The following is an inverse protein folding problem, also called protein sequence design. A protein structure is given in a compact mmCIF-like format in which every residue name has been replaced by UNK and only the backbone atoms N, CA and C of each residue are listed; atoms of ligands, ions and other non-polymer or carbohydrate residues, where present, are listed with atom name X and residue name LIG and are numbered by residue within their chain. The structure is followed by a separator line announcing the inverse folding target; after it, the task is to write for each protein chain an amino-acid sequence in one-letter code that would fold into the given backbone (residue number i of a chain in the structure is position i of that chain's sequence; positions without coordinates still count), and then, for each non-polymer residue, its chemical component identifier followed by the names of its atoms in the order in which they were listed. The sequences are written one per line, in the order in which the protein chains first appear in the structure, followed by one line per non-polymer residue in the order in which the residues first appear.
data_IF_414713297271
#
_entry.id   IF_414713297271
#
_cell.length_a   1.000
_cell.length_b   1.000
_cell.length_c   1.000
_cell.angle_alpha   90.00
_cell.angle_beta   90.00
_cell.angle_gamma   90.00
#
_symmetry.space_group_name_H-M   'P 1'
#
loop_
_entity.id
_entity.type
_entity.pdbx_description
1 polymer ?
#
# COMPACT_ATOMS: atom_id res chain seq x y z
N UNK A 1 3.51 35.69 12.74
CA UNK A 1 3.96 34.74 13.60
C UNK A 1 3.79 35.27 15.06
N UNK A 2 4.16 36.02 15.62
CA UNK A 2 4.26 36.85 17.28
C UNK A 2 2.85 36.42 17.65
N UNK A 3 1.77 37.39 17.07
CA UNK A 3 0.30 36.87 17.37
C UNK A 3 -0.29 35.70 17.53
N UNK A 4 -0.03 34.67 16.84
CA UNK A 4 -0.07 33.36 16.54
C UNK A 4 0.38 32.26 17.74
N UNK A 5 1.45 32.59 18.20
CA UNK A 5 2.38 31.76 19.31
C UNK A 5 2.13 32.59 20.11
N UNK A 6 1.49 33.68 20.77
CA UNK A 6 0.78 34.07 22.20
C UNK A 6 -0.42 33.62 22.50
N UNK A 7 -1.15 33.28 21.42
CA UNK A 7 -2.42 33.00 21.27
C UNK A 7 -2.78 31.76 21.54
N UNK A 8 -1.88 30.84 20.96
CA UNK A 8 -1.50 29.11 21.43
C UNK A 8 -1.45 28.86 22.87
N UNK A 9 -0.14 30.25 23.51
CA UNK A 9 0.26 29.82 24.96
C UNK A 9 -0.59 30.05 25.90
N UNK A 10 -2.12 31.32 25.30
CA UNK A 10 -3.09 31.74 26.27
C UNK A 10 -4.11 31.40 26.81
N UNK A 11 -4.47 29.96 25.39
CA UNK A 11 -5.53 29.41 25.55
C UNK A 11 -5.03 27.91 25.41
N UNK A 12 -4.14 27.13 26.31
CA UNK A 12 -3.35 26.23 26.06
C UNK A 12 -4.44 25.00 26.12
N UNK A 13 -5.90 24.92 26.93
CA UNK A 13 -6.52 23.82 26.88
C UNK A 13 -7.25 23.37 25.87
N UNK A 14 -7.84 24.57 25.04
CA UNK A 14 -8.39 24.67 23.69
C UNK A 14 -7.61 24.41 22.94
N UNK A 15 -6.67 24.93 22.59
CA UNK A 15 -5.78 24.04 21.28
C UNK A 15 -5.32 22.95 21.55
N UNK A 16 -4.84 22.58 22.67
CA UNK A 16 -4.15 21.02 23.62
C UNK A 16 -5.64 20.16 22.50
N UNK A 17 -6.68 20.42 23.38
CA UNK A 17 -8.06 19.30 22.91
C UNK A 17 -7.66 19.35 21.18
N UNK A 18 -7.88 20.06 20.76
CA UNK A 18 -7.94 20.65 19.14
C UNK A 18 -6.84 19.80 18.25
N UNK A 19 -5.46 19.99 19.04
CA UNK A 19 -4.19 19.19 18.73
C UNK A 19 -4.47 17.31 18.97
N UNK A 20 -4.61 16.94 19.96
CA UNK A 20 -5.22 15.87 20.57
C UNK A 20 -6.26 15.15 19.43
N UNK A 21 -7.43 15.87 18.92
CA UNK A 21 -8.15 15.55 17.70
C UNK A 21 -7.36 15.05 16.62
N UNK A 22 -6.49 16.10 16.00
CA UNK A 22 -5.64 16.17 14.84
C UNK A 22 -5.00 15.18 15.06
N UNK A 23 -4.32 14.99 16.17
CA UNK A 23 -3.40 13.98 16.25
C UNK A 23 -4.39 12.30 16.22
N UNK A 24 -5.18 12.28 16.88
CA UNK A 24 -5.98 11.53 16.54
C UNK A 24 -6.18 10.73 15.48
N UNK A 25 -7.10 11.57 14.78
CA UNK A 25 -7.40 11.74 13.36
C UNK A 25 -6.34 11.05 12.43
N UNK A 26 -5.20 12.30 12.10
CA UNK A 26 -4.17 12.02 11.61
C UNK A 26 -3.46 10.16 11.39
N UNK A 27 -3.21 9.90 12.93
CA UNK A 27 -3.17 8.91 13.54
C UNK A 27 -3.41 7.53 12.77
N UNK A 28 -4.76 7.53 13.50
CA UNK A 28 -5.86 6.85 12.32
C UNK A 28 -5.85 6.91 10.78
N UNK A 29 -5.23 7.60 10.09
CA UNK A 29 -5.49 7.85 8.44
C UNK A 29 -4.15 7.17 8.32
N UNK A 30 -3.09 7.22 9.21
CA UNK A 30 -1.72 6.76 9.09
C UNK A 30 -1.66 5.49 9.29
N UNK A 31 -2.10 4.99 10.71
CA UNK A 31 -2.61 3.52 10.75
C UNK A 31 -3.58 2.89 9.52
N UNK A 32 -4.44 3.25 9.04
CA UNK A 32 -5.47 1.98 8.18
C UNK A 32 -4.88 2.61 6.98
N UNK A 33 -3.95 3.63 6.30
CA UNK A 33 -3.28 3.58 5.19
C UNK A 33 -2.15 2.63 5.29
N UNK A 34 -1.54 2.00 6.66
CA UNK A 34 -0.31 1.68 6.46
C UNK A 34 -0.84 0.01 6.78
N UNK A 35 -1.98 -0.46 6.67
CA UNK A 35 -2.69 -1.61 7.16
C UNK A 35 -3.00 -1.73 5.18
N UNK A 36 -3.62 -0.86 4.93
CA UNK A 36 -4.46 -0.82 3.30
C UNK A 36 -3.24 -1.13 2.69
N UNK A 37 -2.02 -0.39 2.38
CA UNK A 37 -1.26 -1.01 1.53
C UNK A 37 -0.20 -2.18 2.08
N UNK A 38 -0.01 -2.50 3.08
CA UNK A 38 0.32 -3.90 4.06
C UNK A 38 -0.38 -4.79 3.29
N UNK A 39 -1.57 -4.91 3.54
CA UNK A 39 -2.13 -6.16 2.68
C UNK A 39 -2.21 -5.94 1.47
N UNK A 40 -2.25 -4.96 0.89
CA UNK A 40 -1.76 -4.74 -0.84
C UNK A 40 -0.99 -5.69 -1.09
N UNK A 41 0.03 -5.18 -0.31
CA UNK A 41 1.02 -5.77 -0.61
C UNK A 41 1.49 -7.59 -0.16
N UNK A 42 0.76 -7.98 0.79
CA UNK A 42 0.78 -9.20 1.23
C UNK A 42 0.13 -10.04 -0.11
N UNK A 43 -1.57 -9.05 -0.38
CA UNK A 43 -2.21 -9.60 -1.85
C UNK A 43 -1.17 -10.00 -3.02
N UNK A 44 0.04 -9.16 -3.64
CA UNK A 44 0.44 -8.42 -4.63
C UNK A 44 1.95 -8.56 -4.59
N UNK A 45 2.70 -8.73 -4.07
CA UNK A 45 3.68 -8.41 -4.08
C UNK A 45 4.60 -9.02 -4.69
N UNK A 46 4.38 -10.54 -5.09
CA UNK A 46 5.12 -10.99 -6.09
C UNK A 46 5.30 -10.36 -8.03
N UNK A 47 4.07 -10.08 -7.93
CA UNK A 47 3.40 -9.22 -9.18
C UNK A 47 4.01 -7.73 -9.31
N UNK A 48 3.93 -6.96 -8.02
CA UNK A 48 4.30 -5.33 -7.85
C UNK A 48 5.63 -5.57 -8.45
N UNK A 49 6.64 -6.71 -7.40
CA UNK A 49 8.14 -6.44 -7.22
C UNK A 49 8.98 -7.08 -8.60
N UNK A 50 8.27 -7.79 -9.50
CA UNK A 50 8.30 -8.32 -11.04
C UNK A 50 8.94 -7.10 -12.01
N UNK A 51 10.29 -7.90 -12.38
CA UNK A 51 10.63 -6.41 -13.48
C UNK A 51 10.43 -6.79 -14.75
N UNK A 52 8.73 -7.05 -14.59
CA UNK A 52 7.83 -6.72 -15.92
C UNK A 52 6.94 -5.45 -15.93
N UNK A 53 6.95 -4.88 -16.69
CA UNK A 53 5.38 -4.03 -17.12
C UNK A 53 4.40 -4.09 -17.69
N UNK A 54 4.28 -5.11 -18.72
CA UNK A 54 3.48 -5.83 -19.44
C UNK A 54 3.32 -7.36 -19.23
N UNK A 55 1.97 -7.61 -19.86
CA UNK A 55 1.55 -9.78 -19.53
C UNK A 55 0.80 -9.88 -20.27
N UNK A 56 0.96 -10.75 -21.39
CA UNK A 56 0.01 -11.70 -22.43
C UNK A 56 -0.60 -12.79 -21.47
N UNK A 57 -1.78 -12.80 -21.27
CA UNK A 57 -2.61 -13.74 -21.12
C UNK A 57 -3.40 -14.55 -22.20
N UNK A 58 -3.89 -15.40 -22.00
CA UNK A 58 -4.95 -15.92 -22.72
C UNK A 58 -6.19 -15.09 -23.00
N UNK A 59 -7.19 -14.92 -24.13
CA UNK A 59 -8.34 -14.20 -24.71
C UNK A 59 -9.36 -13.87 -23.76
N UNK A 60 -9.44 -15.62 -23.04
CA UNK A 60 -10.44 -15.74 -22.53
C UNK A 60 -10.33 -15.89 -21.22
N UNK A 61 -8.80 -15.22 -20.76
CA UNK A 61 -8.41 -15.23 -19.34
C UNK A 61 -9.17 -14.46 -18.49
N UNK A 62 -10.43 -13.44 -18.58
CA UNK A 62 -10.55 -12.26 -18.20
C UNK A 62 -9.36 -11.29 -17.48
N UNK A 63 -8.59 -11.61 -17.85
CA UNK A 63 -7.27 -10.92 -17.25
C UNK A 63 -6.75 -11.63 -15.97
N UNK A 64 -7.33 -13.29 -15.68
CA UNK A 64 -6.47 -13.58 -14.05
C UNK A 64 -5.44 -14.80 -15.06
N UNK A 65 -4.55 -14.75 -14.00
CA UNK A 65 -3.65 -15.37 -14.45
C UNK A 65 -3.70 -16.90 -13.97
N UNK A 66 -4.43 -17.29 -12.87
CA UNK A 66 -4.82 -18.45 -12.79
C UNK A 66 -5.39 -18.96 -13.70
N UNK A 67 -6.40 -18.31 -14.60
CA UNK A 67 -7.49 -18.83 -15.27
C UNK A 67 -6.55 -18.87 -16.90
N UNK A 68 -5.65 -18.37 -16.92
CA UNK A 68 -4.88 -18.10 -18.05
C UNK A 68 -4.25 -19.11 -18.89
N UNK A 69 -4.23 -19.88 -19.64
CA UNK A 69 -3.80 -20.98 -20.65
C UNK A 69 -3.20 -20.70 -21.62
N UNK A 70 -1.39 -20.58 -21.69
CA UNK A 70 -0.91 -20.07 -23.22
C UNK A 70 -0.38 -21.14 -23.66
N UNK A 71 -0.60 -21.99 -24.94
CA UNK A 71 0.03 -22.73 -25.54
C UNK A 71 1.33 -22.42 -26.10
N UNK A 72 2.44 -23.42 -25.75
CA UNK A 72 3.78 -23.22 -26.63
C UNK A 72 3.69 -22.96 -27.39
N UNK A 73 2.83 -22.71 -28.56
CA UNK A 73 3.40 -22.13 -29.97
C UNK A 73 2.96 -20.82 -29.98
N UNK A 74 2.15 -20.22 -29.09
CA UNK A 74 1.69 -18.58 -29.03
C UNK A 74 2.82 -18.47 -28.14
N UNK A 75 3.26 -18.90 -27.10
CA UNK A 75 4.63 -18.31 -26.48
C UNK A 75 5.70 -18.41 -27.13
N UNK A 76 5.98 -19.64 -28.09
CA UNK A 76 7.12 -18.86 -29.19
C UNK A 76 6.62 -17.97 -29.97
N UNK A 77 5.69 -17.64 -30.38
CA UNK A 77 5.20 -16.64 -31.47
C UNK A 77 5.26 -15.11 -31.19
N UNK A 78 5.01 -15.08 -29.51
CA UNK A 78 5.18 -13.87 -29.04
C UNK A 78 7.15 -13.81 -28.63
N UNK A 79 7.63 -14.51 -27.91
CA UNK A 79 9.11 -14.93 -27.46
C UNK A 79 10.13 -14.25 -29.23
N UNK A 80 9.60 -14.89 -30.34
CA UNK A 80 10.15 -14.65 -31.76
C UNK A 80 9.62 -13.30 -32.23
N UNK A 81 8.73 -12.13 -31.65
CA UNK A 81 8.45 -11.11 -31.86
C UNK A 81 9.03 -9.92 -30.82
N UNK A 82 9.75 -10.26 -29.71
CA UNK A 82 10.08 -9.63 -28.76
C UNK A 82 11.57 -9.84 -28.16
N UNK A 83 12.03 -10.95 -28.33
CA UNK A 83 13.17 -12.02 -28.32
C UNK A 83 12.95 -12.49 -26.39
N UNK A 84 14.20 -13.73 -26.41
CA UNK A 84 14.12 -14.53 -25.18
C UNK A 84 13.96 -13.64 -23.98
N UNK A 85 14.88 -12.37 -24.06
CA UNK A 85 15.24 -11.48 -22.67
C UNK A 85 14.40 -10.73 -22.51
N UNK A 86 13.39 -10.58 -23.46
CA UNK A 86 12.50 -8.99 -22.91
C UNK A 86 10.86 -9.74 -22.51
N UNK A 87 10.68 -11.16 -22.93
CA UNK A 87 9.28 -12.21 -22.86
C UNK A 87 9.64 -13.57 -22.38
N UNK A 88 9.39 -13.41 -21.05
CA UNK A 88 9.37 -14.79 -20.13
C UNK A 88 8.59 -15.26 -20.04
N UNK A 89 8.11 -16.55 -20.44
CA UNK A 89 7.03 -17.34 -19.69
C UNK A 89 7.15 -17.75 -18.70
N UNK A 90 5.94 -17.82 -17.85
CA UNK A 90 5.84 -18.38 -16.33
C UNK A 90 4.45 -19.22 -16.17
N UNK A 91 4.34 -19.62 -14.87
CA UNK A 91 3.17 -20.38 -14.90
C UNK A 91 2.85 -20.42 -13.30
N UNK A 92 1.74 -20.06 -13.11
CA UNK A 92 1.65 -19.64 -11.19
C UNK A 92 0.16 -20.78 -11.20
N UNK A 93 0.13 -21.48 -9.95
CA UNK A 93 -0.89 -22.48 -9.23
C UNK A 93 -0.77 -22.13 -7.72
N UNK A 94 -1.98 -22.18 -7.09
CA UNK A 94 -1.60 -22.11 -5.53
C UNK A 94 -2.39 -23.84 -5.07
N UNK A 95 -1.28 -23.91 -3.93
CA UNK A 95 -1.71 -25.54 -3.36
C UNK A 95 -1.11 -25.87 -2.29
N UNK A 96 -1.32 -26.42 -1.21
CA UNK A 96 -1.20 -26.78 -0.06
C UNK A 96 -0.40 -27.98 -0.23
N UNK A 97 0.43 -27.83 0.66
CA UNK A 97 1.93 -28.66 0.71
C UNK A 97 1.78 -28.98 2.58
N UNK A 98 2.44 -30.30 2.24
CA UNK A 98 2.79 -30.85 3.93
C UNK A 98 4.00 -30.61 4.21
N UNK A 99 4.41 -30.54 5.28
CA UNK A 99 5.65 -30.31 5.82
C UNK A 99 5.95 -31.77 5.87
N UNK A 100 7.07 -32.01 5.21
CA UNK A 100 7.73 -33.53 5.83
C UNK A 100 7.77 -34.15 7.20
N UNK A 101 7.21 -35.14 7.76
CA UNK A 101 7.61 -35.69 9.67
C UNK A 101 6.49 -34.43 10.23
N UNK A 102 5.67 -33.69 9.54
CA UNK A 102 4.17 -33.40 10.18
C UNK A 102 3.28 -32.96 9.79
N UNK A 103 2.04 -32.77 10.44
CA UNK A 103 0.50 -32.71 9.97
C UNK A 103 0.34 -31.28 9.62
N UNK A 104 1.62 -30.87 9.34
CA UNK A 104 1.30 -29.02 9.05
C UNK A 104 1.26 -28.89 7.45
N UNK A 105 0.22 -28.28 7.66
CA UNK A 105 -0.12 -27.56 6.14
C UNK A 105 0.10 -26.30 5.91
N UNK A 106 0.31 -25.73 4.44
CA UNK A 106 0.62 -24.37 4.32
C UNK A 106 0.65 -24.50 2.67
N UNK A 107 -0.25 -23.34 2.82
CA UNK A 107 -0.70 -22.67 1.56
C UNK A 107 0.33 -21.72 0.64
N UNK A 108 0.89 -22.48 -0.57
CA UNK A 108 1.79 -21.51 -1.22
C UNK A 108 1.03 -21.24 -2.72
N UNK A 109 1.62 -20.43 -3.52
CA UNK A 109 2.37 -20.23 -4.66
C UNK A 109 2.78 -20.52 -5.52
N UNK A 110 2.90 -21.37 -6.28
CA UNK A 110 3.83 -22.22 -7.13
C UNK A 110 4.63 -21.36 -8.19
N UNK A 111 5.47 -20.36 -8.46
CA UNK A 111 5.62 -19.78 -9.56
C UNK A 111 6.87 -20.60 -10.17
N UNK A 112 6.47 -20.54 -12.03
CA UNK A 112 7.68 -21.37 -12.49
C UNK A 112 8.80 -20.41 -12.49
N UNK A 113 9.88 -20.36 -12.65
CA UNK A 113 10.77 -19.25 -12.58
C UNK A 113 11.90 -20.00 -14.22
N UNK A 114 12.47 -19.25 -15.22
CA UNK A 114 13.25 -19.86 -16.18
C UNK A 114 14.61 -19.01 -15.61
N UNK A 115 15.95 -19.89 -15.29
CA UNK A 115 17.01 -19.24 -14.58
C UNK A 115 17.32 -18.37 -15.47
N UNK A 116 18.12 -17.26 -14.80
CA UNK A 116 19.13 -16.34 -15.44
C UNK A 116 17.90 -15.26 -16.14
N UNK A 117 16.66 -15.28 -16.02
CA UNK A 117 16.05 -14.84 -16.58
C UNK A 117 15.22 -13.10 -15.96
N UNK A 118 14.66 -12.38 -15.83
CA UNK A 118 14.65 -11.32 -14.98
C UNK A 118 13.27 -11.62 -14.00
N UNK A 119 12.62 -13.06 -14.09
CA UNK A 119 11.45 -13.05 -13.18
C UNK A 119 12.64 -13.95 -11.84
N UNK A 120 13.89 -14.43 -12.14
CA UNK A 120 14.11 -15.22 -11.12
C UNK A 120 14.44 -14.18 -9.77
N UNK A 121 14.01 -14.84 -8.49
CA UNK A 121 13.88 -13.85 -7.42
C UNK A 121 14.89 -14.09 -6.71
N UNK A 122 15.21 -12.40 -6.21
CA UNK A 122 16.05 -12.64 -5.52
C UNK A 122 16.57 -12.97 -4.42
N UNK A 123 17.48 -13.50 -4.11
CA UNK A 123 17.86 -14.70 -2.76
C UNK A 123 18.50 -13.41 -2.08
N UNK A 124 17.68 -13.79 -0.42
CA UNK A 124 18.18 -13.16 0.75
C UNK A 124 18.98 -13.86 2.19
N UNK A 125 18.95 -15.25 1.47
CA UNK A 125 19.43 -16.64 1.92
C UNK A 125 19.14 -17.66 1.62
N UNK A 126 20.34 -18.52 2.12
CA UNK A 126 20.42 -20.08 1.01
C UNK A 126 20.78 -20.05 0.37
N UNK A 127 20.86 -20.56 -0.85
CA UNK A 127 21.13 -20.75 -2.50
C UNK A 127 20.32 -20.64 -3.49
N UNK A 128 20.82 -20.16 -4.68
CA UNK A 128 19.48 -20.01 -6.10
C UNK A 128 19.22 -21.34 -6.03
N UNK A 129 17.91 -21.55 -7.08
CA UNK A 129 17.76 -22.86 -7.83
C UNK A 129 18.72 -23.43 -8.24
N UNK A 130 18.90 -24.93 -8.15
CA UNK A 130 20.04 -25.63 -8.66
C UNK A 130 19.37 -26.20 -9.91
N UNK A 131 20.55 -27.01 -10.31
CA UNK A 131 19.86 -28.55 -11.71
C UNK A 131 18.79 -29.15 -11.11
N UNK A 132 18.69 -29.21 -9.83
CA UNK A 132 18.25 -30.40 -9.24
C UNK A 132 16.22 -29.91 -8.91
N UNK A 133 15.39 -31.38 -9.90
CA UNK A 133 14.31 -31.32 -9.89
C UNK A 133 13.34 -31.62 -8.34
N UNK A 134 14.15 -31.37 -7.21
CA UNK A 134 13.16 -31.08 -6.25
C UNK A 134 13.86 -30.17 -5.23
N UNK A 135 14.29 -29.00 -5.80
CA UNK A 135 14.20 -27.96 -5.18
C UNK A 135 13.42 -27.07 -4.86
N UNK A 136 13.25 -26.05 -3.98
CA UNK A 136 12.83 -24.73 -4.15
C UNK A 136 13.33 -23.66 -3.64
N UNK A 137 13.52 -22.45 -3.79
CA UNK A 137 13.29 -21.24 -3.05
C UNK A 137 11.61 -20.68 -2.59
N UNK A 138 11.47 -20.57 -1.31
CA UNK A 138 10.21 -19.57 -1.02
C UNK A 138 10.32 -18.27 -0.20
N UNK A 139 9.38 -17.55 -0.47
CA UNK A 139 9.16 -16.52 0.62
C UNK A 139 9.62 -16.65 2.46
N UNK A 140 10.42 -16.01 2.76
CA UNK A 140 11.07 -16.07 3.92
C UNK A 140 9.83 -15.78 4.93
N UNK A 141 8.56 -15.44 4.70
CA UNK A 141 7.26 -15.82 5.42
C UNK A 141 6.86 -17.15 6.11
N UNK A 142 7.39 -17.86 4.87
CA UNK A 142 7.31 -19.69 4.98
C UNK A 142 7.75 -19.44 6.67
N UNK A 143 8.62 -19.21 6.58
CA UNK A 143 9.14 -19.60 8.64
C UNK A 143 8.21 -19.48 9.54
N UNK A 144 7.13 -18.60 9.74
CA UNK A 144 6.11 -18.03 10.34
C UNK A 144 5.33 -19.92 10.60
N UNK A 145 5.32 -20.30 9.20
CA UNK A 145 4.69 -21.39 9.24
C UNK A 145 5.28 -23.01 9.62
N UNK A 146 6.78 -22.86 10.37
CA UNK A 146 7.64 -23.51 10.56
C UNK A 146 8.12 -24.38 9.61
N UNK A 147 8.70 -23.79 8.85
CA UNK A 147 9.46 -24.65 7.58
C UNK A 147 10.79 -23.34 7.06
N UNK A 148 12.08 -23.85 7.24
CA UNK A 148 12.98 -23.25 7.27
C UNK A 148 14.02 -23.79 6.09
N UNK A 149 14.91 -23.40 5.73
CA UNK A 149 16.40 -24.02 4.68
C UNK A 149 16.75 -25.22 5.15
N UNK A 150 17.06 -26.22 4.33
CA UNK A 150 16.75 -28.00 4.60
C UNK A 150 15.43 -28.30 4.53
N UNK A 151 14.49 -28.06 5.11
CA UNK A 151 13.07 -28.70 5.68
C UNK A 151 12.54 -29.52 4.05
N UNK A 152 11.87 -30.43 3.85
CA UNK A 152 11.25 -30.87 3.03
C UNK A 152 10.04 -30.61 3.02
N UNK A 153 8.97 -30.06 2.24
CA UNK A 153 7.63 -29.91 1.54
C UNK A 153 7.69 -31.21 0.83
N UNK A 154 5.95 -31.84 1.11
CA UNK A 154 5.25 -32.74 0.00
C UNK A 154 4.24 -32.10 -1.20
N UNK A 155 4.64 -32.33 -2.00
CA UNK A 155 2.90 -32.02 -2.85
C UNK A 155 2.34 -33.48 -2.81
N UNK A 156 0.62 -32.54 -2.22
CA UNK A 156 -0.55 -33.44 -1.42
C UNK A 156 -1.02 -34.55 -2.67
N UNK A 157 -0.65 -34.20 -4.01
CA UNK A 157 -1.23 -34.99 -5.20
C UNK A 157 -0.08 -35.75 -5.89
N UNK A 158 0.99 -35.23 -6.03
CA UNK A 158 2.28 -36.22 -6.82
C UNK A 158 2.49 -37.17 -6.22
N UNK A 159 2.89 -36.44 -5.03
CA UNK A 159 3.18 -37.39 -3.42
C UNK A 159 5.32 -36.79 -3.31
N UNK A 160 6.03 -35.87 -4.40
CA UNK A 160 6.99 -35.74 -4.22
C UNK A 160 7.10 -34.44 -3.57
N UNK A 161 8.42 -34.72 -3.08
CA UNK A 161 9.04 -34.04 -2.51
C UNK A 161 10.04 -32.70 -2.21
N UNK A 162 10.24 -31.83 -1.98
CA UNK A 162 10.94 -30.83 -2.35
C UNK A 162 11.14 -30.04 -0.96
N UNK A 163 12.75 -29.60 -1.28
CA UNK A 163 13.53 -29.20 -0.18
C UNK A 163 13.62 -27.61 -0.31
N UNK A 164 13.61 -26.92 0.53
CA UNK A 164 13.65 -26.07 0.58
C UNK A 164 15.32 -25.36 0.60
N UNK A 165 16.03 -25.00 -0.25
CA UNK A 165 17.18 -24.34 -1.00
C UNK A 165 17.67 -23.21 -0.45
N UNK A 166 16.56 -21.95 -0.57
CA UNK A 166 16.78 -20.67 -0.01
C UNK A 166 15.92 -19.81 0.07
N UNK A 167 15.57 -18.42 0.66
CA UNK A 167 15.01 -17.65 0.98
C UNK A 167 15.09 -16.34 0.09
N UNK A 168 13.72 -16.22 -0.38
CA UNK A 168 13.39 -14.61 -1.51
C UNK A 168 12.77 -13.99 0.07
N UNK A 169 12.40 -12.52 0.04
CA UNK A 169 11.88 -11.87 0.34
C UNK A 169 10.48 -11.01 -0.28
N UNK A 170 9.45 -10.81 0.36
CA UNK A 170 8.82 -10.08 -0.48
C UNK A 170 7.91 -10.94 -1.62
N UNK A 171 7.51 -11.55 -1.50
CA UNK A 171 7.32 -12.35 -2.47
C UNK A 171 5.63 -13.29 -2.52
N UNK A 172 4.57 -12.42 -2.28
CA UNK A 172 3.29 -12.82 -1.91
C UNK A 172 2.65 -12.61 -3.19
N UNK A 173 1.59 -13.75 -3.08
CA UNK A 173 0.38 -13.61 -4.27
C UNK A 173 -0.96 -14.24 -3.53
N UNK A 174 -2.14 -13.74 -3.00
CA UNK A 174 -3.28 -14.27 -3.11
C UNK A 174 -3.18 -14.43 -1.73
N UNK A 175 -2.34 -13.56 -0.66
CA UNK A 175 -2.06 -14.18 0.93
C UNK A 175 -1.63 -15.04 1.19
N UNK A 176 -0.71 -15.87 -0.06
CA UNK A 176 0.23 -16.83 0.50
C UNK A 176 1.63 -16.44 -0.12
N UNK A 177 2.54 -17.31 0.72
CA UNK A 177 3.84 -17.19 0.15
C UNK A 177 4.56 -17.50 -1.32
N UNK A 178 4.95 -17.42 -1.83
CA UNK A 178 5.52 -17.93 -3.00
C UNK A 178 6.66 -18.43 -2.92
N UNK A 179 6.53 -19.83 -3.85
CA UNK A 179 7.85 -20.49 -3.89
C UNK A 179 7.90 -20.44 -5.70
N UNK A 180 9.14 -20.89 -5.63
CA UNK A 180 9.38 -20.47 -7.29
C UNK A 180 10.44 -22.13 -7.17
N UNK A 181 10.06 -23.00 -8.45
CA UNK A 181 10.47 -24.11 -8.85
C UNK A 181 11.24 -23.32 -10.06
N UNK A 182 12.06 -24.60 -10.81
CA UNK A 182 12.67 -24.10 -12.55
C UNK A 182 11.25 -25.03 -12.84
N UNK A 183 11.66 -24.48 -14.20
CA UNK A 183 10.51 -24.73 -15.66
C UNK A 183 10.37 -26.39 -15.42
N UNK A 184 11.83 -26.99 -15.52
CA UNK A 184 11.15 -28.36 -15.62
C UNK A 184 10.42 -29.58 -14.82
N UNK A 185 10.50 -28.69 -13.68
CA UNK A 185 9.90 -29.33 -12.91
C UNK A 185 8.20 -29.38 -12.85
N UNK A 186 7.86 -27.97 -13.43
CA UNK A 186 6.55 -27.70 -13.25
C UNK A 186 5.31 -29.13 -13.66
N UNK A 187 6.24 -30.01 -14.29
CA UNK A 187 5.31 -31.33 -15.68
C UNK A 187 5.47 -32.34 -14.69
N UNK A 188 5.97 -32.07 -13.06
CA UNK A 188 5.75 -33.25 -12.31
C UNK A 188 5.07 -32.73 -11.17
N UNK A 189 4.50 -31.74 -11.03
CA UNK A 189 3.33 -31.29 -10.06
C UNK A 189 2.32 -30.66 -10.30
N UNK A 190 1.98 -30.50 -11.70
CA UNK A 190 0.99 -29.74 -12.68
C UNK A 190 -0.04 -31.91 -12.98
N UNK A 191 -0.97 -31.42 -13.33
CA UNK A 191 -1.84 -32.26 -13.64
C UNK A 191 -1.87 -32.33 -14.87
N UNK A 192 -1.88 -33.39 -16.12
CA UNK A 192 -1.48 -33.43 -17.19
C UNK A 192 -2.09 -32.42 -18.63
N UNK A 193 -2.84 -31.70 -17.88
CA UNK A 193 -4.07 -30.75 -18.73
C UNK A 193 -3.63 -29.30 -17.95
N UNK A 194 -2.84 -28.89 -17.22
CA UNK A 194 -1.83 -27.86 -16.59
C UNK A 194 -0.27 -28.22 -16.96
N UNK A 195 0.00 -28.08 -18.65
CA UNK A 195 1.00 -27.97 -19.35
C UNK A 195 1.36 -26.22 -20.14
N UNK A 196 -0.11 -25.92 -20.07
CA UNK A 196 0.09 -24.31 -20.49
C UNK A 196 0.80 -23.28 -19.61
N UNK A 197 1.12 -22.28 -20.05
CA UNK A 197 1.57 -20.75 -19.58
C UNK A 197 0.26 -20.28 -19.09
N UNK A 198 0.68 -19.78 -17.65
CA UNK A 198 -0.04 -18.86 -17.16
C UNK A 198 -0.13 -17.36 -17.45
N UNK A 199 1.36 -17.11 -17.85
CA UNK A 199 1.62 -15.59 -17.92
C UNK A 199 2.83 -15.73 -19.33
N UNK A 200 2.78 -14.74 -19.76
CA UNK A 200 4.01 -13.99 -20.40
C UNK A 200 4.87 -12.51 -19.72
N UNK A 201 5.50 -12.59 -19.47
CA UNK A 201 5.80 -11.37 -18.57
C UNK A 201 6.88 -10.56 -19.61
N UNK A 202 6.89 -9.18 -19.71
CA UNK A 202 7.15 -8.40 -20.52
C UNK A 202 8.07 -7.39 -20.03
N UNK A 203 9.67 -7.44 -20.78
CA UNK A 203 10.16 -6.13 -20.07
C UNK A 203 10.47 -5.00 -21.41
N UNK A 204 9.33 -5.00 -21.95
CA UNK A 204 9.75 -4.59 -23.41
C UNK A 204 8.49 -3.20 -23.81
N UNK A 205 8.70 -2.58 -24.16
CA UNK A 205 7.31 -1.27 -24.71
C UNK A 205 6.94 -1.62 -26.29
N UNK A 206 7.42 -3.16 -27.04
CA UNK A 206 7.22 -3.36 -28.12
C UNK A 206 5.34 -3.60 -28.92
N UNK A 207 4.50 -3.23 -29.92
CA UNK A 207 3.69 -3.93 -29.78
C UNK A 207 3.31 -4.82 -29.98
N UNK A 208 3.10 -6.03 -29.93
CA UNK A 208 2.78 -7.66 -29.97
C UNK A 208 1.79 -7.65 -31.06
N UNK A 209 1.47 -8.58 -31.99
CA UNK A 209 0.43 -8.87 -32.75
C UNK A 209 -0.22 -10.32 -32.33
N UNK A 210 -1.10 -10.30 -32.32
CA UNK A 210 -2.14 -11.22 -32.32
C UNK A 210 -1.84 -12.11 -31.03
N UNK A 211 -1.35 -10.88 -29.81
CA UNK A 211 -1.90 -11.13 -28.00
C UNK A 211 -2.50 -10.41 -27.88
N UNK A 212 -3.07 -11.18 -26.26
CA UNK A 212 -3.89 -10.21 -25.33
C UNK A 212 -2.91 -9.70 -24.48
N UNK A 213 -2.12 -8.23 -25.08
CA UNK A 213 -1.59 -8.29 -24.01
C UNK A 213 -2.05 -6.85 -22.78
N UNK A 214 -1.74 -6.91 -21.49
CA UNK A 214 -2.56 -5.92 -20.69
C UNK A 214 -1.11 -5.53 -19.22
N UNK A 215 -1.69 -4.73 -19.20
CA UNK A 215 -0.42 -3.50 -18.01
C UNK A 215 -0.58 -4.10 -16.50
N UNK A 216 0.83 -4.15 -16.16
CA UNK A 216 0.44 -4.63 -14.79
C UNK A 216 -0.49 -4.21 -13.74
N UNK A 217 -0.57 -3.04 -13.82
CA UNK A 217 -2.29 -2.82 -12.89
C UNK A 217 -3.03 -3.56 -13.01
N UNK A 218 -3.66 -3.74 -14.16
CA UNK A 218 -4.50 -4.87 -14.47
C UNK A 218 -5.00 -6.35 -14.29
N UNK A 219 -3.23 -6.83 -14.19
CA UNK A 219 -2.55 -8.06 -13.76
C UNK A 219 -2.73 -8.09 -12.30
N UNK A 220 -2.88 -6.99 -11.23
CA UNK A 220 -3.16 -6.88 -9.95
C UNK A 220 -4.40 -6.67 -9.48
N UNK A 221 -5.28 -6.12 -10.32
CA UNK A 221 -6.64 -6.08 -10.29
C UNK A 221 -7.46 -7.18 -10.23
N UNK A 222 -6.90 -8.37 -10.76
CA UNK A 222 -7.25 -9.22 -11.23
C UNK A 222 -6.89 -10.58 -10.16
N UNK A 223 -5.97 -10.37 -9.48
CA UNK A 223 -5.58 -11.19 -8.28
C UNK A 223 -6.73 -11.02 -7.15
N UNK A 224 -7.32 -12.13 -6.81
CA UNK A 224 -8.45 -12.52 -6.01
C UNK A 224 -8.33 -11.78 -5.00
N UNK A 225 -9.64 -10.87 -4.33
CA UNK A 225 -9.42 -9.89 -3.46
C UNK A 225 -9.03 -8.92 -3.51
N UNK A 226 -7.82 -8.57 -4.34
CA UNK A 226 -6.91 -7.30 -4.23
C UNK A 226 -7.98 -5.85 -4.24
N UNK A 227 -8.60 -6.00 -5.77
CA UNK A 227 -9.71 -4.89 -6.17
C UNK A 227 -10.49 -4.56 -5.15
N UNK A 228 -11.56 -5.72 -4.63
CA UNK A 228 -12.38 -5.48 -3.49
C UNK A 228 -11.45 -4.81 -2.19
N UNK A 229 -10.50 -4.99 -1.31
CA UNK A 229 -9.94 -4.89 -0.76
C UNK A 229 -9.39 -3.15 -0.83
N UNK A 230 -8.45 -3.36 -1.88
CA UNK A 230 -7.76 -1.62 -2.35
C UNK A 230 -9.39 -0.81 -2.70
N UNK A 231 -10.28 -1.55 -2.85
CA UNK A 231 -11.47 -0.02 -3.16
C UNK A 231 -11.85 -0.02 -1.76
N UNK A 232 -12.42 -1.10 -0.68
CA UNK A 232 -12.55 -0.56 0.48
C UNK A 232 -11.75 0.07 1.46
N UNK A 233 -11.01 -0.06 1.44
CA UNK A 233 -10.21 0.27 2.32
C UNK A 233 -9.39 1.74 1.56
N UNK A 234 -9.35 1.97 0.73
CA UNK A 234 -9.53 3.30 -0.26
C UNK A 234 -10.80 4.19 0.24
N UNK A 235 -12.01 3.77 -0.04
CA UNK A 235 -13.48 4.14 0.35
C UNK A 235 -13.01 5.02 1.64
N UNK A 236 -12.83 3.58 2.73
CA UNK A 236 -12.60 4.27 4.27
C UNK A 236 -11.35 5.28 4.49
N UNK A 237 -10.45 5.60 3.91
CA UNK A 237 -9.60 6.69 4.05
C UNK A 237 -9.64 7.60 3.28
N UNK A 238 -10.84 7.51 2.28
CA UNK A 238 -11.61 9.19 1.86
C UNK A 238 -12.68 9.32 2.96
N UNK A 239 -13.68 8.37 3.43
CA UNK A 239 -14.25 8.81 4.81
C UNK A 239 -13.85 9.93 5.88
N UNK A 240 -12.45 8.89 6.11
CA UNK A 240 -11.55 9.55 6.99
C UNK A 240 -10.94 10.83 6.89
N UNK A 241 -10.40 10.94 5.87
CA UNK A 241 -10.31 12.65 5.47
C UNK A 241 -11.19 13.91 5.18
N UNK A 242 -12.17 13.54 4.55
CA UNK A 242 -13.27 13.66 4.69
C UNK A 242 -14.34 14.24 6.20
N UNK A 243 -13.88 13.76 7.36
CA UNK A 243 -14.62 13.55 8.42
C UNK A 243 -13.26 14.25 9.29
N UNK A 244 -11.68 14.69 9.00
CA UNK A 244 -10.99 14.82 9.54
C UNK A 244 -11.25 16.61 9.01
N UNK A 245 -11.30 16.78 7.67
CA UNK A 245 -11.63 18.27 7.25
C UNK A 245 -12.88 19.24 7.80
N UNK A 246 -13.98 18.15 8.13
CA UNK A 246 -14.83 18.76 8.06
C UNK A 246 -14.65 18.88 10.14
N UNK A 247 -13.89 18.54 10.58
CA UNK A 247 -13.89 18.22 11.87
C UNK A 247 -12.66 19.61 12.33
N UNK A 248 -11.84 19.64 11.49
CA UNK A 248 -10.62 21.13 11.64
C UNK A 248 -11.62 22.09 11.34
N UNK A 249 -12.55 22.32 9.87
CA UNK A 249 -13.24 23.46 9.75
C UNK A 249 -14.19 23.71 10.86
N UNK A 250 -14.57 22.98 11.65
CA UNK A 250 -15.53 23.53 12.77
C UNK A 250 -14.95 23.73 13.86
N UNK A 251 -13.39 23.27 13.94
CA UNK A 251 -13.30 23.65 14.93
C UNK A 251 -12.59 25.49 15.14
N UNK A 252 -11.52 25.70 14.27
CA UNK A 252 -11.17 26.88 13.21
C UNK A 252 -12.56 27.76 13.21
N UNK A 253 -13.58 27.39 12.95
CA UNK A 253 -14.98 27.85 12.61
C UNK A 253 -15.09 28.86 14.18
N UNK A 254 -15.57 27.72 15.42
CA UNK A 254 -15.87 27.72 16.65
C UNK A 254 -14.84 28.95 17.25
N UNK A 255 -13.37 28.58 17.29
CA UNK A 255 -12.66 29.15 18.10
C UNK A 255 -12.69 30.71 16.69
N UNK A 256 -12.74 30.69 16.21
CA UNK A 256 -13.01 31.92 15.32
C UNK A 256 -14.00 33.46 16.04
N UNK A 257 -14.95 32.69 15.62
CA UNK A 257 -16.56 32.97 16.57
C UNK A 257 -15.88 33.62 17.78
N UNK A 258 -15.52 32.83 18.59
CA UNK A 258 -15.47 33.11 20.55
C UNK A 258 -14.24 34.47 20.02
N UNK A 259 -13.64 34.44 19.13
CA UNK A 259 -12.84 35.90 19.05
C UNK A 259 -13.07 36.94 18.42
N UNK A 260 -14.23 36.91 17.94
CA UNK A 260 -14.49 37.91 17.57
C UNK A 260 -15.04 39.23 18.00
N UNK A 261 -15.11 39.23 18.93
CA UNK A 261 -14.76 40.53 19.50
C UNK A 261 -13.68 41.38 19.68
N UNK A 262 -12.57 40.10 20.01
CA UNK A 262 -10.96 40.12 19.98
C UNK A 262 -10.35 41.28 18.61
N UNK A 263 -10.91 40.43 17.81
CA UNK A 263 -10.58 40.66 16.30
C UNK A 263 -11.86 41.73 15.92
N UNK A 264 -12.64 42.47 16.11
CA UNK A 264 -13.23 43.48 16.03
C UNK A 264 -12.60 44.53 16.15
N UNK A 265 -12.16 44.58 17.91
CA UNK A 265 -11.22 45.84 18.46
C UNK A 265 -9.65 45.88 17.77
N UNK A 266 -9.36 45.07 17.66
CA UNK A 266 -8.11 44.66 16.56
C UNK A 266 -8.32 45.63 14.82
N UNK A 267 -9.20 45.38 14.35
CA UNK A 267 -9.71 45.97 12.89
C UNK A 267 -10.00 47.13 13.61
N UNK A 268 -10.69 47.83 14.22
CA UNK A 268 -10.92 49.21 15.01
C UNK A 268 -9.73 50.26 15.65
N UNK A 269 -8.68 49.47 15.77
CA UNK A 269 -7.42 50.21 15.80
C UNK A 269 -6.45 50.23 14.16
N UNK A 270 -6.86 49.43 13.42
CA UNK A 270 -6.41 49.95 12.04
C UNK A 270 -5.41 48.31 11.65
N UNK A 271 -5.93 47.20 12.13
CA UNK A 271 -4.96 45.83 12.07
C UNK A 271 -5.78 45.45 10.44
N UNK A 272 -5.10 44.97 9.89
CA UNK A 272 -5.39 44.48 8.14
C UNK A 272 -6.30 43.43 8.17
N UNK A 273 -6.93 42.86 7.51
CA UNK A 273 -7.94 41.93 7.45
C UNK A 273 -7.06 40.58 6.99
N UNK A 274 -6.02 41.04 6.42
CA UNK A 274 -4.82 39.95 5.77
C UNK A 274 -3.93 39.17 6.39
N UNK A 275 -3.33 40.49 7.97
CA UNK A 275 -2.34 40.00 8.83
C UNK A 275 -3.68 38.94 9.84
N UNK A 276 -4.83 39.78 10.36
CA UNK A 276 -5.74 38.75 10.90
C UNK A 276 -5.57 37.37 10.32
N UNK A 277 -6.09 37.24 9.06
CA UNK A 277 -6.05 35.87 8.26
C UNK A 277 -5.19 34.76 8.48
N UNK A 278 -3.28 35.75 8.24
CA UNK A 278 -2.59 35.08 8.25
C UNK A 278 -2.01 34.58 9.71
N UNK A 279 -2.98 35.00 10.82
CA UNK A 279 -2.55 34.78 11.95
C UNK A 279 -3.05 33.48 12.47
N UNK A 280 -4.56 32.86 11.94
CA UNK A 280 -5.15 31.89 11.96
C UNK A 280 -4.37 30.92 10.84
N UNK A 281 -4.58 31.33 9.77
CA UNK A 281 -3.88 30.15 9.41
C UNK A 281 -2.34 29.58 9.89
N UNK A 282 -1.33 30.53 10.18
CA UNK A 282 -0.57 29.54 10.76
C UNK A 282 -0.52 29.36 12.26
N UNK A 283 -1.64 29.46 13.02
CA UNK A 283 -2.08 28.48 13.56
C UNK A 283 -2.23 27.14 13.41
N UNK A 284 -3.11 27.33 12.39
CA UNK A 284 -3.83 26.27 11.77
C UNK A 284 -2.36 25.31 11.35
N UNK A 285 -1.62 25.30 10.39
CA UNK A 285 -0.37 25.11 10.07
C UNK A 285 0.89 24.54 11.15
N UNK A 286 0.69 25.24 12.09
CA UNK A 286 1.21 24.77 13.16
C UNK A 286 1.12 23.55 14.17
N UNK A 287 -0.89 23.27 14.44
CA UNK A 287 -1.13 22.74 15.19
C UNK A 287 -1.24 21.50 14.04
N UNK A 288 -1.29 21.49 12.92
CA UNK A 288 -1.56 20.12 12.09
C UNK A 288 0.00 19.44 11.75
N UNK A 289 1.05 20.61 11.81
CA UNK A 289 2.77 19.61 11.73
C UNK A 289 3.00 19.45 12.88
N UNK A 290 2.05 19.79 14.03
CA UNK A 290 2.97 19.07 14.95
C UNK A 290 1.81 18.06 15.67
N UNK A 291 0.79 17.79 15.07
CA UNK A 291 -0.26 16.67 15.23
C UNK A 291 0.38 15.63 13.98
N UNK A 292 1.05 16.00 13.26
CA UNK A 292 1.31 14.89 12.25
C UNK A 292 2.87 14.12 12.77
N UNK A 293 3.67 15.33 13.30
CA UNK A 293 4.78 15.01 14.05
C UNK A 293 4.62 13.57 14.83
N UNK A 294 3.96 14.06 15.94
CA UNK A 294 3.37 12.91 16.69
C UNK A 294 2.77 11.85 16.78
N UNK A 295 1.80 12.04 15.59
CA UNK A 295 1.30 10.87 14.95
C UNK A 295 1.93 9.58 13.89
N UNK A 296 2.81 10.44 12.96
CA UNK A 296 4.02 9.71 12.72
C UNK A 296 4.94 8.88 13.86
N UNK A 297 4.91 9.64 15.03
CA UNK A 297 6.30 8.73 16.55
C UNK A 297 5.30 7.99 16.70
N UNK A 298 3.95 8.24 17.20
CA UNK A 298 3.13 7.51 17.59
C UNK A 298 2.68 6.13 16.39
N UNK A 299 2.70 5.89 15.34
CA UNK A 299 2.61 5.29 14.32
C UNK A 299 3.70 4.16 14.21
N UNK A 300 5.09 4.27 14.13
CA UNK A 300 6.19 4.12 14.51
C UNK A 300 6.65 3.45 15.66
N UNK A 301 6.13 3.46 16.60
CA UNK A 301 6.18 2.71 18.08
C UNK A 301 5.04 1.49 17.99
N UNK A 302 4.06 2.04 16.99
CA UNK A 302 2.98 0.86 16.76
C UNK A 302 3.46 -0.17 16.06
N UNK A 303 4.14 0.39 15.01
CA UNK A 303 4.75 -0.86 14.33
C UNK A 303 5.52 -1.99 14.78
N UNK A 304 6.77 -0.92 15.83
CA UNK A 304 7.45 -2.23 16.52
C UNK A 304 6.93 -2.89 17.36
N UNK A 305 5.50 -3.12 17.46
CA UNK A 305 4.60 -3.80 18.57
C UNK A 305 3.66 -4.79 18.00
N UNK A 306 3.25 -4.60 16.61
CA UNK A 306 2.86 -5.12 15.69
C UNK A 306 3.32 -6.83 15.64
N UNK A 307 2.93 -7.99 15.73
CA UNK A 307 2.69 -9.26 15.29
C UNK A 307 3.77 -9.17 14.14
N UNK A 308 4.81 -10.49 13.49
CA UNK A 308 5.08 -10.21 12.44
C UNK A 308 4.90 -10.72 11.23
N UNK A 309 3.50 -11.41 11.47
CA UNK A 309 2.32 -11.57 10.48
C UNK A 309 0.97 -10.76 10.15
N UNK A 310 1.25 -9.40 10.63
CA UNK A 310 0.32 -8.46 11.17
C UNK A 310 0.78 -7.91 9.43
N UNK A 311 -0.01 -7.46 8.08
CA UNK A 311 0.26 -6.82 7.26
C UNK A 311 0.26 -5.46 7.15
N UNK A 312 1.47 -4.95 7.66
CA UNK A 312 1.52 -3.05 7.65
C UNK A 312 2.66 -2.79 7.15
N UNK A 313 2.57 -1.84 6.00
CA UNK A 313 3.59 -1.27 5.29
C UNK A 313 3.52 0.32 5.07
N UNK A 314 4.24 1.41 5.56
CA UNK A 314 4.03 2.75 5.79
C UNK A 314 5.33 3.29 5.08
N UNK A 315 5.40 3.78 3.86
CA UNK A 315 6.96 4.12 3.13
C UNK A 315 6.91 5.35 3.60
N UNK A 316 7.62 6.49 3.02
CA UNK A 316 7.90 7.24 3.36
C UNK A 316 7.40 8.55 2.03
N UNK A 317 7.42 7.98 1.02
CA UNK A 317 6.33 8.60 0.29
C UNK A 317 4.86 8.95 0.41
N UNK A 318 4.11 8.09 1.13
CA UNK A 318 2.97 7.68 1.86
C UNK A 318 2.83 9.01 3.05
N UNK A 319 3.83 8.90 3.85
CA UNK A 319 3.91 9.74 4.85
C UNK A 319 3.57 11.12 4.37
N UNK A 320 4.99 11.54 3.68
CA UNK A 320 4.88 12.95 3.12
C UNK A 320 3.37 13.29 1.98
N UNK A 321 2.77 12.55 1.32
CA UNK A 321 1.42 12.27 0.62
C UNK A 321 0.41 12.96 1.85
N UNK A 322 0.35 11.90 2.88
CA UNK A 322 -0.90 12.47 3.89
C UNK A 322 -0.26 13.53 4.97
N UNK A 323 1.10 14.10 4.87
CA UNK A 323 1.18 14.83 5.77
C UNK A 323 0.59 16.22 4.58
N UNK A 324 1.32 16.64 3.45
CA UNK A 324 0.76 17.38 2.28
C UNK A 324 -0.85 17.43 2.27
N UNK A 325 -1.63 16.02 2.56
CA UNK A 325 -3.13 16.28 2.37
C UNK A 325 -3.41 16.91 3.87
N UNK A 326 -3.08 16.65 4.77
CA UNK A 326 -3.57 17.04 6.00
C UNK A 326 -3.15 18.67 6.26
N UNK A 327 -1.97 19.55 5.58
CA UNK A 327 -1.45 20.44 5.50
C UNK A 327 -2.49 21.21 4.69
N UNK A 328 -3.36 20.86 3.49
CA UNK A 328 -3.92 21.46 2.43
C UNK A 328 -5.25 21.18 3.19
N UNK A 329 -5.88 20.43 4.00
CA UNK A 329 -7.29 20.12 4.72
C UNK A 329 -7.37 21.43 5.85
N UNK A 330 -6.38 21.96 6.34
CA UNK A 330 -5.94 22.31 7.63
C UNK A 330 -6.26 23.97 6.86
N UNK A 331 -5.76 24.28 6.27
CA UNK A 331 -5.45 25.52 5.25
C UNK A 331 -7.07 25.84 4.97
N UNK A 332 -7.55 25.18 4.02
CA UNK A 332 -8.75 24.87 3.54
C UNK A 332 -9.83 25.05 4.59
N UNK A 333 -9.58 24.13 5.81
CA UNK A 333 -10.56 24.56 6.90
C UNK A 333 -10.67 25.94 7.53
N UNK A 334 -9.35 26.54 7.45
CA UNK A 334 -9.24 27.36 8.00
C UNK A 334 -9.81 28.68 7.54
N UNK A 335 -9.87 28.93 5.96
CA UNK A 335 -9.79 29.44 4.67
C UNK A 335 -11.81 29.62 5.32
N UNK A 336 -12.43 29.07 5.37
CA UNK A 336 -14.14 28.84 5.84
C UNK A 336 -14.21 29.53 7.11
N UNK A 337 -13.20 29.05 8.06
CA UNK A 337 -13.86 30.05 8.99
C UNK A 337 -12.89 31.85 8.84
N UNK A 338 -12.29 32.09 7.89
CA UNK A 338 -11.86 33.25 7.63
C UNK A 338 -12.83 34.00 6.85
N UNK A 339 -13.76 33.46 6.60
CA UNK A 339 -14.78 34.45 5.56
C UNK A 339 -15.73 34.96 6.55
N UNK A 340 -15.94 34.09 7.91
CA UNK A 340 -16.48 34.60 8.99
C UNK A 340 -16.01 36.27 9.63
N UNK A 341 -14.25 36.35 9.63
CA UNK A 341 -14.14 37.36 10.33
C UNK A 341 -13.53 38.55 9.27
N UNK A 342 -13.94 38.13 8.13
CA UNK A 342 -14.00 39.17 7.40
C UNK A 342 -15.85 39.76 7.24
N UNK A 343 -16.28 39.35 7.83
CA UNK A 343 -18.23 39.89 8.11
C UNK A 343 -18.26 40.82 9.01
N UNK A 344 -17.17 40.56 10.06
CA UNK A 344 -17.36 41.22 11.06
C UNK A 344 -16.83 42.51 10.88
N UNK A 345 -18.17 43.15 11.67
CA UNK A 345 -18.18 45.17 11.67
C UNK A 345 -17.70 44.99 12.97
N UNK A 346 -16.63 46.31 12.81
CA UNK A 346 -15.42 46.85 13.69
C UNK A 346 -16.91 47.71 14.85
N UNK A 347 -17.46 48.25 14.64
CA UNK A 347 -19.02 48.93 15.15
C UNK A 347 -19.85 47.57 15.97
N UNK A 348 -20.37 46.59 15.18
CA UNK A 348 -20.97 45.48 16.17
C UNK A 348 -20.24 45.02 16.76
N UNK A 349 -19.14 44.55 16.64
CA UNK A 349 -17.88 43.91 17.72
C UNK A 349 -17.86 44.74 19.24
N UNK A 350 -17.80 46.21 18.94
CA UNK A 350 -17.69 47.24 20.07
C UNK A 350 -18.79 47.32 20.45
N UNK A 351 -20.39 47.49 19.81
CA UNK A 351 -21.71 47.72 20.61
C UNK A 351 -22.59 46.71 21.19
N UNK A 352 -22.31 44.93 20.74
CA UNK A 352 -22.97 44.07 21.09
C UNK A 352 -22.84 43.44 22.44
N UNK A 353 -22.64 44.34 23.14
CA UNK A 353 -22.69 43.96 24.96
C UNK A 353 -23.70 44.75 25.94
N UNK A 354 -25.23 45.12 24.88
CA UNK A 354 -26.37 45.25 25.54
C UNK A 354 -27.62 44.28 25.45
#
# INVERSE_FOLDING_TARGET
MFLALRELKQSKLRYGLIGLIMVLLSFLVLVISGLANGLSYDNASSIQNMEANKFVLADDAENKLLRSQIKKDDVDNVVNQVGEKEAVPFRVKVSTYEKKDSSKKVDVAIFSSERDSFLEPKIVKGEKLGTANNEMVADESIKEKGIDIGDTIIDPVSKKEFTIVGFTKDQMFSHTPVVYVNEDVWGSISQPNQKDYSAIALNADKEIKNAHVIDKKEVLQSIPGFKEEQGTLTMIIAFLLVIAALLIGVFFYVITLQKTQQLGVLKAIGTKNSYLANSLVVQALFLSVVAMVISIVLVQGLEQILPAGMPFLLTTPMIAQYVAIFIVISILGTLISLYQVLKVDALEAIGGGM
#
